data_IF_009786681772
#
_entry.id   IF_009786681772
#
_cell.length_a   1.000
_cell.length_b   1.000
_cell.length_c   1.000
_cell.angle_alpha   90.00
_cell.angle_beta   90.00
_cell.angle_gamma   90.00
#
_symmetry.space_group_name_H-M   'P 1'
#
loop_
_entity.id
_entity.type
_entity.pdbx_description
1 polymer ?
#
# COMPACT_ATOMS: atom_id res chain seq x y z
N UNK A 1 21.93 2.04 -16.38
CA UNK A 1 21.94 2.72 -14.79
C UNK A 1 20.82 1.93 -13.91
N UNK A 2 21.72 1.08 -12.97
CA UNK A 2 21.26 0.00 -11.75
C UNK A 2 20.03 1.27 -11.19
N UNK A 3 18.63 1.08 -11.35
CA UNK A 3 18.02 1.67 -10.77
C UNK A 3 18.34 1.11 -9.22
N UNK A 4 18.39 1.60 -8.36
CA UNK A 4 18.56 1.56 -6.42
C UNK A 4 16.85 1.31 -6.47
N UNK A 5 15.93 0.26 -6.13
CA UNK A 5 15.03 -0.05 -5.29
C UNK A 5 14.53 0.76 -4.07
N UNK A 6 12.95 1.01 -4.14
CA UNK A 6 12.72 1.32 -2.86
C UNK A 6 13.38 1.09 -1.38
N UNK A 7 14.63 0.18 -1.36
CA UNK A 7 15.54 0.63 -0.22
C UNK A 7 16.57 1.21 0.27
N UNK A 8 17.12 1.58 -1.32
CA UNK A 8 18.30 2.50 -1.08
C UNK A 8 17.90 4.07 -0.93
N UNK A 9 16.47 4.18 -0.56
CA UNK A 9 15.80 5.28 -0.07
C UNK A 9 15.86 5.23 1.52
N UNK A 10 16.66 6.09 2.35
CA UNK A 10 16.41 6.09 3.75
C UNK A 10 14.99 6.82 4.04
N UNK A 11 13.83 5.17 4.30
CA UNK A 11 12.55 5.38 4.83
C UNK A 11 12.79 5.60 5.97
N UNK A 12 11.81 6.29 7.19
CA UNK A 12 11.70 5.79 8.40
C UNK A 12 10.19 5.06 8.32
N UNK A 13 9.17 5.62 7.33
CA UNK A 13 7.85 4.81 7.53
C UNK A 13 7.51 4.86 5.84
N UNK A 14 6.74 3.71 5.38
CA UNK A 14 6.36 3.71 4.23
C UNK A 14 5.23 2.68 4.25
N UNK A 15 4.24 3.35 3.67
CA UNK A 15 2.78 2.13 3.42
C UNK A 15 2.79 2.37 1.59
N UNK A 16 1.69 0.81 1.33
CA UNK A 16 1.57 0.21 0.34
C UNK A 16 0.61 -0.69 0.23
N UNK A 17 0.03 -0.81 -1.08
CA UNK A 17 -1.28 -1.56 -1.13
C UNK A 17 -1.21 -2.23 -2.51
N UNK A 18 -1.42 -3.53 -3.10
CA UNK A 18 -1.48 -4.33 -4.04
C UNK A 18 -2.77 -4.84 -4.38
N UNK A 19 -3.57 -4.63 -5.32
CA UNK A 19 -4.33 -5.72 -5.83
C UNK A 19 -4.21 -6.90 -6.71
N UNK A 20 -4.59 -8.01 -6.41
CA UNK A 20 -4.20 -9.22 -6.46
C UNK A 20 -5.07 -9.94 -7.65
N UNK A 21 -4.66 -10.07 -9.13
CA UNK A 21 -5.98 -10.51 -10.29
C UNK A 21 -6.46 -8.96 -10.28
N UNK A 22 -5.76 -8.38 -10.73
CA UNK A 22 -6.40 -7.12 -11.11
C UNK A 22 -5.46 -6.61 -12.39
N UNK A 23 -6.14 -6.17 -13.44
CA UNK A 23 -5.36 -5.12 -14.48
C UNK A 23 -5.07 -3.87 -14.52
N UNK A 24 -4.47 -3.47 -14.94
CA UNK A 24 -4.39 -1.88 -14.84
C UNK A 24 -5.14 -1.12 -15.09
N UNK A 25 -5.69 -1.48 -16.66
CA UNK A 25 -6.77 -0.74 -17.37
C UNK A 25 -8.29 -0.79 -16.03
N UNK A 26 -8.26 -1.59 -15.47
CA UNK A 26 -9.73 -2.07 -14.76
C UNK A 26 -9.37 -1.06 -13.62
N UNK A 27 -8.30 -1.27 -12.68
CA UNK A 27 -8.00 -0.27 -11.53
C UNK A 27 -8.20 1.27 -12.06
N UNK A 28 -7.64 1.66 -13.63
CA UNK A 28 -7.40 3.29 -13.39
C UNK A 28 -9.05 3.53 -14.15
N UNK A 29 -9.57 2.68 -14.31
CA UNK A 29 -11.33 2.93 -14.77
C UNK A 29 -11.83 2.75 -13.46
N UNK A 30 -11.78 2.11 -12.55
CA UNK A 30 -12.27 2.14 -11.41
C UNK A 30 -12.25 3.59 -10.57
N UNK A 31 -11.06 4.36 -10.70
CA UNK A 31 -10.70 5.52 -10.11
C UNK A 31 -11.38 6.52 -10.77
N UNK A 32 -11.32 6.28 -11.91
CA UNK A 32 -12.15 7.67 -13.13
C UNK A 32 -13.56 7.19 -12.55
N UNK A 33 -13.67 6.21 -12.37
CA UNK A 33 -15.62 6.53 -12.53
C UNK A 33 -16.01 6.49 -10.89
N UNK A 34 -14.99 6.76 -9.78
CA UNK A 34 -15.20 6.30 -8.38
C UNK A 34 -15.87 7.68 -8.01
N UNK A 35 -16.86 7.84 -7.04
CA UNK A 35 -17.84 8.79 -6.39
C UNK A 35 -16.94 9.91 -5.92
N UNK A 36 -15.62 9.49 -5.15
CA UNK A 36 -14.62 10.47 -4.71
C UNK A 36 -13.34 10.89 -5.88
N UNK A 37 -12.92 10.29 -6.37
CA UNK A 37 -11.70 10.79 -7.37
C UNK A 37 -12.11 10.89 -8.58
N UNK A 38 -13.12 9.90 -9.10
CA UNK A 38 -13.15 10.50 -10.58
C UNK A 38 -14.94 12.01 -10.43
N UNK A 39 -15.33 11.90 -9.43
CA UNK A 39 -16.10 13.48 -9.36
C UNK A 39 -15.06 15.02 -9.42
N UNK A 40 -13.95 14.47 -8.30
CA UNK A 40 -13.13 15.52 -8.67
C UNK A 40 -12.05 15.96 -9.29
N UNK A 41 -11.53 14.49 -10.38
CA UNK A 41 -11.54 14.50 -11.98
C UNK A 41 -11.88 15.43 -12.82
N UNK A 42 -12.97 14.78 -12.90
CA UNK A 42 -14.73 15.59 -13.57
C UNK A 42 -14.69 17.36 -13.38
N UNK A 43 -14.83 17.49 -12.21
CA UNK A 43 -14.71 19.19 -11.65
C UNK A 43 -12.84 19.30 -11.30
N UNK A 44 -12.43 19.35 -12.16
CA UNK A 44 -11.00 20.08 -12.15
C UNK A 44 -10.76 20.07 -11.06
N UNK A 45 -10.69 19.46 -10.06
CA UNK A 45 -9.69 19.47 -8.79
C UNK A 45 -9.21 18.33 -8.39
N UNK A 46 -8.67 17.71 -9.41
CA UNK A 46 -7.89 16.73 -9.07
C UNK A 46 -7.03 16.94 -10.88
N UNK A 47 -5.71 15.85 -11.39
CA UNK A 47 -5.65 15.46 -12.51
C UNK A 47 -4.79 14.37 -12.50
N UNK A 48 -4.88 13.46 -13.38
CA UNK A 48 -3.76 12.37 -13.66
C UNK A 48 -2.70 12.74 -14.42
N UNK A 49 -1.29 12.30 -14.52
CA UNK A 49 -0.39 12.30 -15.05
C UNK A 49 0.42 10.62 -14.97
N UNK A 50 -0.23 10.31 -16.44
CA UNK A 50 1.01 9.01 -17.08
C UNK A 50 2.58 9.25 -16.73
N UNK A 51 2.93 8.59 -16.84
CA UNK A 51 4.63 8.27 -16.52
C UNK A 51 5.27 7.24 -16.98
N UNK A 52 6.43 6.81 -17.82
CA UNK A 52 7.35 5.70 -17.83
C UNK A 52 8.00 5.35 -16.87
N UNK A 53 8.37 6.19 -16.57
CA UNK A 53 8.93 5.70 -14.95
C UNK A 53 8.24 6.12 -13.82
N UNK A 54 8.45 5.52 -12.42
CA UNK A 54 7.83 5.85 -11.36
C UNK A 54 8.85 6.06 -10.16
N UNK A 55 8.97 7.25 -9.72
CA UNK A 55 9.58 7.90 -8.33
C UNK A 55 9.15 7.72 -7.16
N UNK A 56 9.33 6.93 -6.27
CA UNK A 56 8.92 6.27 -5.07
C UNK A 56 8.98 7.22 -3.59
N UNK A 57 10.28 8.61 -4.14
CA UNK A 57 10.53 9.58 -3.05
C UNK A 57 9.59 10.40 -2.69
N UNK A 58 8.56 10.66 -3.47
CA UNK A 58 7.18 11.59 -2.99
C UNK A 58 6.19 10.56 -2.13
N UNK A 59 6.56 9.49 -2.02
CA UNK A 59 5.53 8.06 -1.02
C UNK A 59 6.45 7.97 0.40
N UNK A 60 7.92 8.11 0.46
CA UNK A 60 8.58 7.82 1.57
C UNK A 60 8.38 8.75 2.55
N UNK A 61 8.58 8.08 4.07
CA UNK A 61 7.87 9.47 4.81
C UNK A 61 6.60 10.00 4.88
N UNK A 62 4.96 9.73 4.43
CA UNK A 62 4.05 10.19 4.09
C UNK A 62 3.78 10.81 5.40
N UNK A 63 3.26 12.49 5.02
CA UNK A 63 2.34 12.94 5.95
C UNK A 63 1.74 12.48 6.61
N UNK A 64 1.44 13.01 7.86
CA UNK A 64 0.27 12.88 8.80
C UNK A 64 -0.55 14.05 8.18
N UNK A 65 -1.76 14.51 8.81
CA UNK A 65 -2.81 15.27 8.59
C UNK A 65 -3.40 15.60 7.16
N UNK A 66 -3.67 17.22 7.56
CA UNK A 66 -4.14 17.74 6.28
C UNK A 66 -3.40 18.21 4.76
N UNK A 67 -3.15 16.67 4.21
CA UNK A 67 -2.44 16.94 3.07
C UNK A 67 -3.37 16.86 1.51
N UNK A 68 -3.05 17.37 0.47
CA UNK A 68 -3.29 17.29 -0.37
C UNK A 68 -2.92 16.00 -1.27
N UNK A 69 -3.86 14.70 -1.80
CA UNK A 69 -3.96 13.82 -1.86
C UNK A 69 -3.15 13.53 -3.12
N UNK A 70 -2.15 12.80 -3.25
CA UNK A 70 -1.08 12.04 -4.50
C UNK A 70 -0.85 10.73 -4.07
N UNK A 71 -1.17 9.81 -4.81
CA UNK A 71 -0.85 8.62 -5.04
C UNK A 71 -1.08 8.30 -6.42
N UNK A 72 -0.01 7.00 -6.74
CA UNK A 72 0.35 6.60 -7.78
C UNK A 72 0.41 4.76 -8.16
N UNK A 73 -0.40 4.44 -8.95
CA UNK A 73 -0.14 3.19 -9.29
C UNK A 73 -0.06 2.62 -10.73
N UNK A 74 0.75 1.46 -10.74
CA UNK A 74 1.35 0.79 -11.62
C UNK A 74 0.87 -0.72 -11.61
N UNK A 75 1.70 -1.40 -12.80
CA UNK A 75 1.84 -2.88 -12.49
C UNK A 75 3.27 -2.56 -12.98
N UNK A 76 3.85 -4.14 -12.97
CA UNK A 76 5.53 -4.62 -14.01
C UNK A 76 4.81 -5.95 -15.12
N UNK A 77 5.97 -6.06 -15.76
CA UNK A 77 6.01 -6.81 -16.57
C UNK A 77 6.40 -8.12 -15.57
N UNK A 78 6.78 -8.31 -14.50
CA UNK A 78 6.90 -9.29 -13.44
C UNK A 78 5.66 -9.69 -12.69
N UNK A 79 4.94 -9.05 -12.88
CA UNK A 79 3.37 -8.71 -12.14
C UNK A 79 2.20 -8.75 -12.79
N UNK A 80 1.84 -8.66 -14.09
CA UNK A 80 1.20 -8.30 -15.12
C UNK A 80 -0.25 -8.46 -14.55
N UNK A 81 -0.72 -9.24 -13.45
CA UNK A 81 -2.16 -9.23 -12.76
C UNK A 81 -2.45 -8.75 -11.44
N UNK A 82 -1.30 -7.86 -10.91
CA UNK A 82 -1.23 -6.89 -9.70
C UNK A 82 -1.18 -5.86 -9.91
N UNK A 83 -1.73 -4.84 -9.46
CA UNK A 83 -1.83 -3.62 -9.17
C UNK A 83 -1.08 -3.11 -7.73
N UNK A 84 0.28 -2.21 -8.29
CA UNK A 84 0.79 -1.64 -7.35
C UNK A 84 0.35 0.03 -6.43
N UNK A 85 -0.15 0.30 -5.65
CA UNK A 85 -0.67 1.58 -5.46
C UNK A 85 0.35 2.01 -4.44
N UNK A 86 0.78 3.27 -3.91
CA UNK A 86 2.15 4.27 -2.85
C UNK A 86 0.83 5.64 -2.77
N UNK A 87 0.92 5.68 -1.62
CA UNK A 87 0.43 7.12 -1.70
C UNK A 87 1.27 7.93 -0.58
N UNK A 88 1.01 9.53 -1.15
CA UNK A 88 1.91 10.51 0.16
C UNK A 88 1.05 10.64 1.60
N UNK A 89 0.01 10.02 1.77
CA UNK A 89 -1.11 9.85 3.32
C UNK A 89 -0.49 8.57 4.01
N UNK A 90 -0.17 8.56 5.03
CA UNK A 90 0.46 7.97 6.47
C UNK A 90 -0.57 6.79 6.55
N UNK A 91 -1.76 6.99 6.22
CA UNK A 91 -2.76 5.76 6.26
C UNK A 91 -2.48 4.86 5.00
N UNK A 92 -1.99 5.16 3.91
CA UNK A 92 -1.65 4.57 3.04
C UNK A 92 -3.22 4.67 2.06
N UNK A 93 -3.76 6.01 2.05
CA UNK A 93 -5.24 5.65 1.56
C UNK A 93 -5.88 4.86 1.53
N UNK A 94 -5.92 4.53 2.75
CA UNK A 94 -6.56 3.03 3.13
C UNK A 94 -8.12 2.95 2.85
N UNK A 95 -9.11 4.21 3.29
CA UNK A 95 -10.47 4.25 2.14
C UNK A 95 -10.74 4.19 1.10
N UNK A 96 -9.53 4.84 0.40
CA UNK A 96 -9.56 4.27 -0.95
C UNK A 96 -9.21 3.34 -1.46
N UNK A 97 -8.57 2.59 -0.47
CA UNK A 97 -8.16 1.34 -1.19
C UNK A 97 -9.55 0.16 -0.65
N UNK A 98 -10.38 0.71 0.38
CA UNK A 98 -11.49 -0.10 0.76
C UNK A 98 -12.61 -0.03 -0.28
N UNK A 99 -12.84 1.38 -1.05
CA UNK A 99 -13.55 1.26 -2.37
C UNK A 99 -13.27 0.30 -3.25
N UNK A 100 -11.69 0.95 -3.45
CA UNK A 100 -11.60 0.08 -5.27
C UNK A 100 -11.24 -1.20 -4.71
N UNK A 101 -10.90 -2.05 -3.46
CA UNK A 101 -11.71 -3.22 -3.96
C UNK A 101 -12.95 -3.76 -3.97
N UNK A 102 -13.46 -3.54 -3.12
CA UNK A 102 -15.63 -3.25 -3.31
C UNK A 102 -16.02 -3.44 -4.71
N UNK A 103 -15.41 -2.10 -5.22
CA UNK A 103 -15.89 -2.31 -7.11
C UNK A 103 -14.96 -2.98 -7.72
N UNK A 104 -13.94 -3.43 -7.46
CA UNK A 104 -13.32 -4.31 -8.26
C UNK A 104 -13.51 -5.73 -7.95
N UNK A 105 -13.78 -6.22 -6.76
CA UNK A 105 -13.98 -7.34 -6.24
C UNK A 105 -12.79 -8.27 -6.38
N UNK A 106 -11.83 -7.92 -6.01
CA UNK A 106 -10.25 -8.35 -6.11
C UNK A 106 -9.65 -8.23 -4.47
N UNK A 107 -8.84 -9.52 -4.82
CA UNK A 107 -8.26 -9.43 -3.09
C UNK A 107 -7.16 -8.04 -3.31
N UNK A 108 -6.99 -7.31 -1.94
CA UNK A 108 -6.23 -6.22 -2.08
C UNK A 108 -5.20 -6.62 -0.23
N UNK A 109 -3.91 -6.48 -0.32
CA UNK A 109 -3.19 -6.60 0.81
C UNK A 109 -2.61 -4.67 1.04
N UNK A 110 -2.85 -4.68 2.17
CA UNK A 110 -2.04 -3.22 2.57
C UNK A 110 -0.97 -3.51 3.61
N UNK A 111 -0.46 -2.59 3.70
CA UNK A 111 0.85 -2.46 4.49
C UNK A 111 1.58 -1.60 4.48
N UNK A 112 1.82 -1.40 6.03
CA UNK A 112 2.68 -0.80 6.53
C UNK A 112 4.54 -1.07 7.24
N UNK A 113 5.01 -0.30 7.23
CA UNK A 113 6.43 -0.62 7.39
C UNK A 113 7.06 0.52 8.24
N UNK A 114 7.97 0.40 9.06
CA UNK A 114 8.59 1.43 9.74
C UNK A 114 10.24 0.50 10.24
N UNK A 115 11.07 1.56 10.42
CA UNK A 115 12.34 1.69 10.41
C UNK A 115 12.17 1.73 12.52
N UNK A 116 13.05 1.19 13.01
CA UNK A 116 12.99 1.65 14.52
C UNK A 116 13.67 2.88 15.08
N UNK A 117 14.14 4.09 13.71
CA UNK A 117 14.20 5.06 14.31
C UNK A 117 12.77 6.15 14.11
N UNK A 118 11.68 5.45 13.34
CA UNK A 118 10.61 6.08 13.43
C UNK A 118 9.99 6.50 14.68
N UNK A 119 9.35 7.82 14.95
CA UNK A 119 9.01 8.27 15.92
C UNK A 119 7.80 7.39 16.48
N UNK A 120 7.15 7.01 15.45
CA UNK A 120 5.60 6.27 16.04
C UNK A 120 5.39 5.00 14.73
N UNK A 121 6.74 4.12 15.27
CA UNK A 121 7.15 2.65 14.25
C UNK A 121 5.68 2.47 14.99
N UNK A 122 5.16 1.47 13.37
CA UNK A 122 4.20 0.53 12.59
C UNK A 122 3.99 -0.36 12.26
N UNK A 123 4.13 -1.39 12.47
CA UNK A 123 4.27 -2.23 11.21
C UNK A 123 2.72 -2.83 10.97
N UNK A 124 1.81 -2.72 9.72
CA UNK A 124 0.71 -3.55 9.62
C UNK A 124 0.72 -4.19 8.09
N UNK A 125 -0.03 -5.41 8.44
CA UNK A 125 -0.14 -5.79 7.59
C UNK A 125 -2.09 -6.84 7.42
N UNK A 126 -2.35 -6.16 6.17
CA UNK A 126 -3.95 -6.09 6.01
C UNK A 126 -3.94 -6.90 4.64
N UNK A 127 -5.06 -8.03 4.83
CA UNK A 127 -5.61 -8.57 3.71
C UNK A 127 -7.02 -8.43 3.61
N UNK A 128 -7.93 -8.00 2.14
CA UNK A 128 -9.19 -7.97 2.31
C UNK A 128 -9.29 -9.18 0.90
N UNK A 129 -10.23 -9.66 1.09
CA UNK A 129 -10.37 -11.13 0.70
C UNK A 129 -11.30 -10.56 -0.87
N UNK A 130 -11.56 -10.92 -2.16
CA UNK A 130 -12.59 -10.50 -2.68
C UNK A 130 -14.15 -10.50 -2.63
N UNK A 131 -14.78 -11.40 -1.51
CA UNK A 131 -16.02 -11.20 -0.77
C UNK A 131 -15.51 -10.13 0.68
N UNK A 132 -14.79 -9.61 0.80
CA UNK A 132 -14.79 -8.59 1.73
C UNK A 132 -14.47 -9.14 3.08
N UNK A 133 -14.05 -10.22 2.91
CA UNK A 133 -13.20 -10.63 4.68
C UNK A 133 -11.91 -10.24 5.23
N UNK A 134 -12.05 -9.50 6.00
CA UNK A 134 -10.21 -9.07 6.24
C UNK A 134 -9.45 -9.88 7.40
N UNK A 135 -8.30 -9.83 7.22
CA UNK A 135 -7.16 -10.16 8.08
C UNK A 135 -6.43 -9.23 8.35
N UNK A 136 -6.41 -8.76 9.68
CA UNK A 136 -5.56 -7.56 10.05
C UNK A 136 -4.54 -8.06 11.00
N UNK A 137 -3.33 -7.46 11.01
CA UNK A 137 -2.35 -7.81 11.93
C UNK A 137 -1.23 -6.77 12.47
N UNK A 138 -1.40 -6.17 13.31
CA UNK A 138 -0.78 -4.89 13.52
C UNK A 138 0.10 -4.51 14.66
N UNK A 139 1.64 -4.07 14.80
CA UNK A 139 2.25 -3.80 15.96
C UNK A 139 2.25 -2.54 15.72
N UNK A 140 1.82 -1.88 16.68
CA UNK A 140 2.44 -0.26 16.67
C UNK A 140 3.10 0.49 18.01
N UNK A 141 3.77 1.33 18.07
CA UNK A 141 4.00 2.27 19.55
C UNK A 141 3.72 3.87 19.36
N UNK A 142 2.86 3.61 20.34
CA UNK A 142 2.71 4.87 20.67
C UNK A 142 3.44 5.34 22.14
N UNK A 143 3.10 5.41 23.12
CA UNK A 143 3.87 5.45 24.47
C UNK A 143 4.26 4.09 24.98
N UNK A 144 3.88 3.13 24.51
CA UNK A 144 4.42 1.65 24.71
C UNK A 144 3.54 0.67 23.49
N UNK A 145 4.19 -0.70 23.21
CA UNK A 145 4.27 -0.94 22.23
C UNK A 145 2.66 -2.04 22.14
N UNK A 146 1.60 -1.86 21.48
CA UNK A 146 0.75 -2.73 21.28
C UNK A 146 1.00 -3.60 20.38
N UNK A 147 0.34 -4.76 20.40
CA UNK A 147 -0.39 -5.40 19.44
C UNK A 147 -1.74 -5.90 19.06
N UNK A 148 -2.60 -5.83 17.71
CA UNK A 148 -3.52 -6.34 17.34
C UNK A 148 -3.81 -7.39 16.09
N UNK A 149 -4.72 -8.11 16.21
CA UNK A 149 -5.04 -8.99 14.92
C UNK A 149 -6.30 -9.30 14.90
N UNK A 150 -7.26 -9.78 14.23
CA UNK A 150 -8.21 -9.71 13.93
C UNK A 150 -8.42 -10.52 12.47
N UNK A 151 -9.50 -11.59 12.40
CA UNK A 151 -9.93 -12.42 11.18
C UNK A 151 -9.26 -13.66 10.91
N UNK A 152 -9.66 -14.05 10.44
CA UNK A 152 -8.62 -15.96 10.18
C UNK A 152 -7.15 -15.83 9.78
N UNK A 153 -6.28 -15.89 10.51
CA UNK A 153 -5.20 -16.49 9.67
C UNK A 153 -4.89 -17.02 8.31
N UNK A 154 -4.12 -16.43 7.31
CA UNK A 154 -3.64 -16.74 6.29
C UNK A 154 -2.77 -17.71 6.07
N UNK A 155 -3.30 -19.03 5.63
CA UNK A 155 -2.18 -20.32 5.30
C UNK A 155 -0.23 -19.85 5.16
N UNK A 156 -0.29 -18.45 4.98
CA UNK A 156 1.01 -18.36 4.35
C UNK A 156 1.70 -17.40 6.09
N UNK A 157 0.79 -17.02 7.17
CA UNK A 157 1.36 -16.45 8.31
C UNK A 157 2.41 -17.32 8.81
N UNK A 158 3.11 -17.11 9.50
CA UNK A 158 3.82 -17.67 10.86
C UNK A 158 2.55 -16.82 12.07
N UNK A 159 1.94 -17.69 12.87
CA UNK A 159 1.08 -17.67 13.79
C UNK A 159 1.96 -17.70 15.09
N UNK A 160 2.81 -18.65 15.19
CA UNK A 160 3.68 -18.74 16.43
C UNK A 160 4.57 -17.48 16.36
N UNK A 161 4.81 -16.39 15.50
CA UNK A 161 5.45 -15.26 16.11
C UNK A 161 4.50 -14.18 16.48
N UNK A 162 3.43 -14.31 16.83
CA UNK A 162 2.52 -13.70 17.58
C UNK A 162 2.22 -14.20 18.95
N UNK A 163 3.12 -14.87 19.67
CA UNK A 163 2.99 -15.21 20.67
C UNK A 163 4.68 -14.71 21.23
N UNK A 164 5.59 -13.87 20.50
CA UNK A 164 6.81 -13.44 20.85
C UNK A 164 6.45 -12.17 21.81
N UNK A 165 7.33 -12.25 22.52
CA UNK A 165 7.27 -11.70 24.61
C UNK A 165 7.31 -10.38 23.86
N UNK A 166 8.26 -9.81 22.84
CA UNK A 166 8.57 -8.93 22.54
C UNK A 166 7.86 -8.30 21.66
N UNK A 167 6.93 -7.24 21.65
CA UNK A 167 5.69 -7.06 20.30
C UNK A 167 6.38 -6.65 19.06
N UNK A 168 7.05 -5.56 18.86
CA UNK A 168 8.19 -5.85 17.50
C UNK A 168 8.08 -6.68 16.82
N UNK A 169 8.53 -8.09 17.48
CA UNK A 169 8.96 -9.09 17.09
C UNK A 169 7.92 -10.01 16.29
N UNK A 170 6.75 -9.25 16.68
CA UNK A 170 5.44 -10.32 16.17
C UNK A 170 4.93 -10.19 14.89
N UNK A 171 4.88 -8.92 14.59
CA UNK A 171 5.49 -8.38 12.82
C UNK A 171 5.77 -7.53 12.71
N UNK A 172 6.72 -7.49 11.78
CA UNK A 172 7.83 -6.49 11.42
C UNK A 172 8.03 -6.72 9.74
N UNK A 173 9.06 -5.68 9.43
CA UNK A 173 9.32 -5.34 7.97
C UNK A 173 9.54 -7.05 7.55
N UNK A 174 10.43 -7.48 7.98
CA UNK A 174 10.99 -8.83 7.68
C UNK A 174 10.36 -9.99 7.65
N UNK A 175 8.88 -10.16 8.09
CA UNK A 175 8.01 -10.99 8.27
C UNK A 175 7.01 -10.35 7.30
N UNK A 176 6.58 -9.24 6.65
CA UNK A 176 5.84 -8.63 6.02
C UNK A 176 6.40 -8.85 4.23
N UNK A 177 7.84 -8.92 4.15
CA UNK A 177 8.09 -8.93 3.14
C UNK A 177 8.59 -10.92 3.15
N UNK A 178 8.21 -11.86 4.27
CA UNK A 178 8.38 -13.24 3.76
C UNK A 178 6.80 -13.47 3.41
N UNK A 179 5.75 -12.58 4.37
CA UNK A 179 4.59 -13.08 3.86
C UNK A 179 4.04 -12.70 2.42
N UNK A 180 4.90 -11.84 1.68
CA UNK A 180 4.76 -11.22 0.42
C UNK A 180 6.00 -12.30 -0.88
N UNK A 181 6.54 -12.78 -0.14
CA UNK A 181 7.12 -13.90 -1.21
C UNK A 181 6.80 -15.33 -0.80
N UNK A 182 5.62 -15.65 -0.02
CA UNK A 182 5.17 -16.87 0.33
C UNK A 182 3.91 -16.55 -1.15
N UNK A 183 3.89 -15.91 -1.19
CA UNK A 183 2.35 -15.41 -2.13
C UNK A 183 3.11 -14.88 -3.85
N UNK A 184 4.78 -15.34 -3.63
CA UNK A 184 4.91 -14.78 -5.08
C UNK A 184 5.30 -13.29 -5.46
N UNK A 185 5.77 -12.61 -4.05
CA UNK A 185 5.74 -10.97 -4.77
C UNK A 185 7.33 -10.75 -4.27
N UNK A 186 7.96 -10.92 -4.78
CA UNK A 186 9.61 -10.17 -4.15
C UNK A 186 9.45 -8.43 -4.15
N UNK A 187 9.43 -7.84 -2.86
CA UNK A 187 9.38 -6.62 -2.18
C UNK A 187 10.41 -5.86 -3.08
N UNK A 188 11.36 -6.17 -3.31
CA UNK A 188 12.38 -5.17 -4.13
C UNK A 188 12.23 -5.47 -5.09
N UNK A 189 11.96 -5.72 -6.02
CA UNK A 189 11.04 -6.43 -7.62
C UNK A 189 9.58 -5.68 -8.26
N UNK A 190 9.14 -5.13 -6.77
CA UNK A 190 7.61 -4.50 -7.03
C UNK A 190 7.28 -3.26 -8.16
N UNK A 191 8.59 -2.56 -7.87
CA UNK A 191 8.77 -1.34 -8.29
C UNK A 191 9.68 -1.27 -9.95
N UNK A 192 10.67 -2.62 -10.24
CA UNK A 192 11.12 -2.93 -11.21
C UNK A 192 10.04 -3.39 -12.53
N UNK A 193 11.11 -2.89 -13.74
CA UNK A 193 10.43 -3.32 -15.00
C UNK A 193 8.40 -2.46 -15.06
N UNK A 194 9.11 -1.05 -14.81
CA UNK A 194 7.50 -0.92 -14.79
C UNK A 194 6.69 -0.48 -16.30
N UNK A 195 5.49 -1.01 -16.31
CA UNK A 195 4.95 -1.07 -17.98
C UNK A 195 4.41 0.78 -17.81
N UNK A 196 3.54 0.69 -17.11
CA UNK A 196 2.69 2.10 -17.50
C UNK A 196 2.59 2.26 -15.85
N UNK A 197 2.83 3.43 -15.51
CA UNK A 197 2.37 4.77 -14.24
C UNK A 197 1.20 5.61 -14.22
N UNK A 198 0.78 5.79 -13.35
CA UNK A 198 -0.10 6.60 -13.62
C UNK A 198 -0.64 7.90 -11.96
N UNK A 199 -0.10 8.95 -11.80
CA UNK A 199 -0.01 9.65 -10.16
C UNK A 199 -1.70 9.94 -10.83
N UNK A 200 -2.58 10.35 -9.78
CA UNK A 200 -3.38 10.92 -9.36
C UNK A 200 -2.74 12.25 -8.08
N UNK A 201 -3.28 13.13 -8.64
CA UNK A 201 -2.53 14.74 -7.78
C UNK A 201 -4.15 15.13 -7.79
N UNK A 202 -4.37 15.41 -6.30
CA UNK A 202 -5.51 16.27 -6.40
C UNK A 202 -5.08 17.78 -5.71
N UNK A 203 -5.76 18.79 -6.44
CA UNK A 203 -5.00 20.40 -6.79
C UNK A 203 -5.83 21.45 -5.67
N UNK A 204 -6.91 20.57 -5.12
CA UNK A 204 -7.88 21.75 -4.23
C UNK A 204 -8.09 21.07 -3.40
N UNK A 205 -8.84 21.72 -1.98
CA UNK A 205 -9.71 21.14 -1.07
C UNK A 205 -11.39 21.58 -1.15
N UNK A 206 -11.84 20.66 -1.27
CA UNK A 206 -13.70 20.82 -0.83
C UNK A 206 -14.19 19.63 -1.81
N UNK A 207 -15.14 19.33 -1.67
CA UNK A 207 -15.53 18.23 -2.60
C UNK A 207 -16.46 19.05 -3.40
#
# INVERSE_FOLDING_TARGET
MIRTGIMDNNFSFFTFSIFLNCSLSRFSEAIMNSKFHGTLLKKGKATLIHHDTLSLDNYINPEVGSVLERFSWWSSELYPNLVFLSSNRADGLQTGCYSFQKELKCPCINFSVSTDDCLYPKNHFEYISSDGKERVVIALKENQWTFYQDGEPLPFENIELYNNKRIKDRINFDIIKEYLSKIGIDFYKMDSTITDCTTYIRTEWGS
#
